data_IF_540479321356
#
_entry.id   IF_540479321356
#
_cell.length_a   1.000
_cell.length_b   1.000
_cell.length_c   1.000
_cell.angle_alpha   90.00
_cell.angle_beta   90.00
_cell.angle_gamma   90.00
#
_symmetry.space_group_name_H-M   'P 1'
#
loop_
_entity.id
_entity.type
_entity.pdbx_description
1 polymer ?
#
# COMPACT_ATOMS: atom_id res chain seq x y z
N UNK A 1 -12.98 -39.12 35.68
CA UNK A 1 -13.76 -38.34 34.58
C UNK A 1 -14.30 -36.74 34.81
N UNK A 2 -13.14 -36.05 34.36
CA UNK A 2 -12.90 -34.31 34.40
C UNK A 2 -12.17 -33.90 33.44
N UNK A 3 -12.72 -33.75 32.69
CA UNK A 3 -12.27 -32.48 30.77
C UNK A 3 -12.47 -31.50 31.34
N UNK A 4 -10.91 -31.26 31.92
CA UNK A 4 -10.46 -30.06 31.95
C UNK A 4 -10.83 -29.25 30.26
N UNK A 5 -11.75 -27.95 29.64
CA UNK A 5 -11.28 -27.76 28.26
C UNK A 5 -10.06 -26.84 28.31
N UNK A 6 -9.41 -27.61 27.69
CA UNK A 6 -8.18 -26.65 26.72
C UNK A 6 -8.52 -25.40 26.53
N UNK A 7 -8.02 -24.04 26.67
CA UNK A 7 -8.71 -23.51 25.59
C UNK A 7 -7.61 -22.98 24.38
N UNK A 8 -9.03 -23.34 23.14
CA UNK A 8 -7.74 -22.90 21.84
C UNK A 8 -7.38 -21.94 21.88
N UNK A 9 -6.11 -22.34 20.57
CA UNK A 9 -5.36 -21.33 20.16
C UNK A 9 -6.22 -19.97 19.93
N UNK A 10 -5.57 -19.22 20.68
CA UNK A 10 -6.50 -17.78 20.45
C UNK A 10 -6.67 -17.69 18.77
N UNK A 11 -7.91 -17.43 18.38
CA UNK A 11 -8.24 -17.12 16.75
C UNK A 11 -8.06 -15.97 16.40
N UNK A 12 -7.46 -15.99 15.37
CA UNK A 12 -6.97 -14.41 14.70
C UNK A 12 -8.52 -13.73 14.78
N UNK A 13 -8.87 -12.51 15.15
CA UNK A 13 -10.17 -11.95 14.92
C UNK A 13 -9.56 -11.41 13.68
N UNK A 14 -11.31 -11.52 12.92
CA UNK A 14 -11.36 -11.34 11.61
C UNK A 14 -11.76 -9.95 11.40
N UNK A 15 -12.43 -9.59 12.54
CA UNK A 15 -12.54 -7.97 12.28
C UNK A 15 -12.09 -6.95 12.68
N UNK A 16 -10.78 -7.68 13.59
CA UNK A 16 -9.67 -6.92 13.33
C UNK A 16 -8.85 -6.70 12.29
N UNK A 17 -8.39 -7.66 11.54
CA UNK A 17 -7.51 -7.93 10.32
C UNK A 17 -8.38 -6.56 9.11
N UNK A 18 -9.76 -6.63 8.94
CA UNK A 18 -10.29 -5.62 8.25
C UNK A 18 -9.97 -4.56 8.50
N UNK A 19 -10.13 -4.04 9.91
CA UNK A 19 -10.40 -2.45 10.15
C UNK A 19 -8.73 -2.16 10.01
N UNK A 20 -7.42 -3.01 10.74
CA UNK A 20 -6.52 -3.05 9.81
C UNK A 20 -5.98 -2.67 8.54
N UNK A 21 -6.63 -3.27 7.71
CA UNK A 21 -6.61 -3.34 6.25
C UNK A 21 -7.17 -2.02 5.72
N UNK A 22 -8.21 -1.71 6.37
CA UNK A 22 -9.36 -0.50 6.08
C UNK A 22 -8.00 0.96 6.10
N UNK A 23 -7.64 0.82 7.11
CA UNK A 23 -6.41 1.86 7.97
C UNK A 23 -5.13 1.91 7.12
N UNK A 24 -5.04 0.80 6.63
CA UNK A 24 -3.61 0.83 5.52
C UNK A 24 -4.03 0.91 4.33
N UNK A 25 -5.27 0.64 3.90
CA UNK A 25 -5.69 1.05 2.75
C UNK A 25 -5.86 2.70 2.44
N UNK A 26 -6.14 3.46 3.39
CA UNK A 26 -6.58 4.49 3.63
C UNK A 26 -5.31 5.50 3.91
N UNK A 27 -4.02 5.10 4.24
CA UNK A 27 -2.61 5.15 4.49
C UNK A 27 -2.33 5.28 3.00
N UNK A 28 -2.20 3.98 2.46
CA UNK A 28 -1.76 3.92 1.31
C UNK A 28 -2.21 5.06 -0.02
N UNK A 29 -3.79 5.02 -0.27
CA UNK A 29 -4.27 6.34 -1.07
C UNK A 29 -4.17 8.06 -0.70
N UNK A 30 -4.27 8.17 0.54
CA UNK A 30 -3.95 9.28 1.46
C UNK A 30 -2.96 9.59 1.85
N UNK A 31 -1.42 9.81 1.61
CA UNK A 31 -0.60 9.56 2.79
C UNK A 31 -0.14 10.74 3.65
N UNK A 32 -1.08 11.73 3.89
CA UNK A 32 -1.09 12.83 4.63
C UNK A 32 -2.86 12.80 4.91
N UNK A 33 -3.18 12.53 6.33
CA UNK A 33 -4.44 12.21 6.49
C UNK A 33 -4.94 13.15 7.98
N UNK A 34 -5.84 14.59 7.74
CA UNK A 34 -6.30 15.44 8.46
C UNK A 34 -6.97 14.41 9.59
N UNK A 35 -6.78 15.05 10.72
CA UNK A 35 -7.45 14.69 12.30
C UNK A 35 -9.40 15.35 11.79
N UNK A 36 -9.62 16.21 11.05
CA UNK A 36 -10.96 16.91 10.70
C UNK A 36 -11.00 16.78 9.26
N UNK A 37 -12.23 17.08 8.77
CA UNK A 37 -13.18 16.98 7.43
C UNK A 37 -13.24 15.47 7.24
N UNK A 38 -13.16 15.15 5.48
CA UNK A 38 -13.53 14.08 4.90
C UNK A 38 -13.09 13.13 5.60
N UNK A 39 -11.89 13.23 5.91
CA UNK A 39 -10.67 11.65 6.27
C UNK A 39 -10.75 11.56 8.31
N UNK A 40 -11.44 12.43 8.66
CA UNK A 40 -11.59 12.25 10.13
C UNK A 40 -11.97 10.41 10.95
N UNK A 41 -12.41 9.80 10.16
CA UNK A 41 -12.86 8.71 9.84
C UNK A 41 -11.56 7.49 9.82
N UNK A 42 -11.28 7.94 8.84
CA UNK A 42 -9.66 6.99 8.35
C UNK A 42 -8.48 7.67 9.46
N UNK A 43 -8.41 8.84 9.97
CA UNK A 43 -7.20 9.11 11.18
C UNK A 43 -7.75 8.42 12.11
N UNK A 44 -8.82 8.34 12.29
CA UNK A 44 -9.39 7.55 13.95
C UNK A 44 -9.02 5.90 13.67
N UNK A 45 -8.90 5.68 12.74
CA UNK A 45 -8.79 4.57 12.32
C UNK A 45 -7.44 3.80 12.59
N UNK A 46 -6.77 4.77 12.30
CA UNK A 46 -5.48 4.91 11.70
C UNK A 46 -4.66 4.92 13.07
N UNK A 47 -5.01 5.80 14.43
CA UNK A 47 -5.00 6.04 15.10
C UNK A 47 -5.49 4.76 16.33
N UNK A 48 -6.20 4.32 16.56
CA UNK A 48 -6.58 3.06 17.31
C UNK A 48 -5.70 2.09 16.64
N UNK A 49 -5.14 1.77 16.11
CA UNK A 49 -4.30 0.71 14.91
C UNK A 49 -2.82 1.16 14.58
N UNK A 50 -2.36 2.21 15.27
CA UNK A 50 -1.15 2.60 15.33
C UNK A 50 0.09 1.59 15.19
N UNK A 51 -0.39 1.38 16.64
CA UNK A 51 1.49 0.64 17.10
C UNK A 51 1.76 -0.70 16.10
N UNK A 52 0.32 -1.01 15.63
CA UNK A 52 0.73 -1.95 14.43
C UNK A 52 1.14 -1.83 13.13
N UNK A 53 0.45 -0.70 12.63
CA UNK A 53 0.73 -0.01 11.38
C UNK A 53 2.15 0.46 11.42
N UNK A 54 2.44 0.99 12.60
CA UNK A 54 4.07 1.80 12.70
C UNK A 54 5.15 0.61 12.16
N UNK A 55 4.56 -0.52 13.25
CA UNK A 55 5.51 -1.46 12.64
C UNK A 55 5.71 -2.30 11.93
N UNK A 56 4.79 -1.86 11.14
CA UNK A 56 4.10 -3.17 9.66
C UNK A 56 5.21 -2.34 8.86
N UNK A 57 4.66 -0.88 8.38
CA UNK A 57 5.31 0.04 7.75
C UNK A 57 6.69 -0.15 7.47
N UNK A 58 7.49 0.20 8.83
CA UNK A 58 8.94 0.12 9.05
C UNK A 58 9.64 -1.37 8.98
N UNK A 59 8.90 -2.17 9.41
CA UNK A 59 9.11 -3.62 9.11
C UNK A 59 9.12 -3.99 7.22
N UNK A 60 8.28 -4.07 6.42
CA UNK A 60 8.36 -4.35 5.20
C UNK A 60 9.00 -3.05 4.62
N UNK A 61 8.45 -2.05 4.20
CA UNK A 61 8.62 -1.34 3.24
C UNK A 61 9.79 -0.11 3.37
N UNK A 62 10.09 -0.54 4.94
CA UNK A 62 11.28 1.15 5.40
C UNK A 62 10.17 2.11 5.63
N UNK A 63 9.43 2.64 5.52
CA UNK A 63 8.18 3.64 5.64
C UNK A 63 8.01 4.13 6.97
N UNK A 64 8.42 5.21 7.02
CA UNK A 64 7.89 6.08 8.56
C UNK A 64 6.57 6.38 8.68
N UNK A 65 5.59 6.25 9.81
CA UNK A 65 4.47 6.40 10.16
C UNK A 65 4.65 7.50 11.37
N UNK A 66 4.37 8.36 10.88
CA UNK A 66 3.91 10.06 12.04
C UNK A 66 2.44 10.01 12.24
N UNK A 67 1.77 9.94 13.63
CA UNK A 67 1.19 10.38 13.92
C UNK A 67 1.26 11.65 14.76
N UNK A 68 0.40 12.67 14.55
CA UNK A 68 0.26 13.89 15.67
C UNK A 68 -1.75 13.65 15.85
N UNK A 69 -1.62 14.87 16.80
CA UNK A 69 -3.13 14.88 17.42
C UNK A 69 -3.99 15.57 16.04
N UNK A 70 -3.49 15.99 15.03
CA UNK A 70 -3.75 16.60 13.98
C UNK A 70 -3.83 15.88 12.66
N UNK A 71 -3.03 15.18 12.53
CA UNK A 71 -2.23 14.57 11.42
C UNK A 71 -1.77 12.94 11.39
N UNK A 72 -2.05 12.15 10.37
CA UNK A 72 -1.63 11.18 10.64
C UNK A 72 -0.62 11.50 9.04
N UNK A 73 0.73 11.31 8.73
CA UNK A 73 1.40 10.73 7.94
C UNK A 73 2.49 10.10 7.49
N UNK A 74 2.36 9.46 6.50
CA UNK A 74 3.02 8.18 5.86
C UNK A 74 4.11 9.19 4.66
N UNK A 75 5.01 8.34 5.65
CA UNK A 75 6.78 9.15 4.40
C UNK A 75 6.84 8.10 3.50
N UNK A 76 6.36 7.76 2.50
CA UNK A 76 6.65 7.08 1.48
C UNK A 76 8.15 7.29 0.70
N UNK A 77 9.34 6.28 1.03
CA UNK A 77 10.17 6.54 0.45
C UNK A 77 10.36 5.80 -0.97
N UNK A 78 10.54 6.51 -1.62
CA UNK A 78 10.82 5.69 -3.41
C UNK A 78 11.38 4.98 -3.34
N UNK A 79 11.12 3.99 -4.13
CA UNK A 79 12.79 3.39 -4.44
C UNK A 79 13.79 3.66 -5.15
N UNK A 80 15.05 3.66 -4.77
CA UNK A 80 16.28 3.94 -5.57
C UNK A 80 16.16 3.87 -7.08
N UNK A 81 15.96 5.21 -7.68
CA UNK A 81 15.77 5.26 -9.17
C UNK A 81 17.05 4.60 -10.39
N UNK A 82 18.63 4.49 -9.69
CA UNK A 82 19.17 3.83 -10.16
C UNK A 82 19.33 2.51 -9.86
N UNK A 83 18.20 2.02 -8.58
CA UNK A 83 18.44 0.59 -8.38
C UNK A 83 18.10 -0.49 -9.66
N UNK A 84 19.01 -0.89 -10.34
CA UNK A 84 18.86 -1.53 -11.24
C UNK A 84 18.38 -3.16 -11.37
N UNK A 85 18.37 -3.85 -10.17
CA UNK A 85 18.30 -5.21 -9.41
C UNK A 85 16.72 -5.31 -10.02
N UNK A 86 15.67 -4.87 -10.06
CA UNK A 86 14.46 -4.64 -10.24
C UNK A 86 14.00 -4.52 -11.65
N UNK A 87 14.15 -4.97 -13.02
CA UNK A 87 13.71 -4.63 -14.14
C UNK A 87 12.53 -4.93 -14.10
N UNK A 88 11.70 -4.07 -14.96
CA UNK A 88 10.91 -4.68 -15.81
C UNK A 88 10.89 -5.93 -17.01
N UNK A 89 10.33 -6.46 -16.63
CA UNK A 89 10.66 -8.09 -17.22
C UNK A 89 9.75 -7.83 -18.78
N UNK A 90 9.73 -8.63 -19.94
CA UNK A 90 9.05 -9.10 -21.00
C UNK A 90 8.52 -10.46 -20.43
N UNK A 91 7.49 -10.63 -20.52
CA UNK A 91 6.15 -11.62 -19.60
C UNK A 91 6.28 -12.76 -20.97
N UNK A 92 6.60 -12.52 -22.22
CA UNK A 92 6.83 -13.62 -23.26
C UNK A 92 8.44 -13.67 -23.71
N UNK A 93 9.64 -12.64 -23.70
CA UNK A 93 10.53 -13.37 -23.84
C UNK A 93 11.38 -13.65 -22.70
N UNK A 94 10.98 -13.38 -21.58
CA UNK A 94 11.54 -13.26 -20.02
C UNK A 94 13.01 -11.80 -19.85
N UNK A 95 12.77 -11.42 -21.15
CA UNK A 95 13.78 -10.46 -20.94
C UNK A 95 14.05 -9.00 -20.02
N UNK A 96 14.63 -8.39 -19.73
CA UNK A 96 14.56 -7.51 -18.84
C UNK A 96 14.16 -5.87 -20.24
N UNK A 97 13.98 -5.08 -19.78
CA UNK A 97 13.76 -4.09 -20.71
C UNK A 97 14.92 -3.18 -20.59
N UNK A 98 15.66 -2.96 -21.62
CA UNK A 98 16.37 -2.28 -21.74
C UNK A 98 15.92 -0.61 -21.71
N UNK A 99 16.74 0.39 -21.77
CA UNK A 99 16.69 1.78 -21.24
C UNK A 99 15.70 2.22 -22.64
N UNK A 100 15.96 1.90 -23.97
CA UNK A 100 15.03 2.46 -25.12
C UNK A 100 13.84 1.80 -25.00
N UNK A 101 13.41 0.32 -24.80
CA UNK A 101 12.30 0.14 -24.02
C UNK A 101 11.72 0.78 -23.31
N UNK A 102 12.23 1.09 -22.31
CA UNK A 102 11.73 2.07 -21.15
C UNK A 102 11.18 3.63 -21.59
N UNK A 103 12.03 4.17 -22.53
CA UNK A 103 11.59 5.63 -23.33
C UNK A 103 9.97 5.24 -24.55
N UNK A 104 10.44 3.85 -25.23
CA UNK A 104 9.48 3.98 -26.01
C UNK A 104 7.36 3.42 -25.12
N UNK A 105 8.05 2.77 -24.07
CA UNK A 105 6.79 2.66 -23.06
C UNK A 105 6.20 3.96 -22.83
N UNK A 106 7.36 4.74 -22.26
CA UNK A 106 6.75 5.91 -21.89
C UNK A 106 5.77 6.81 -22.78
N UNK A 107 6.59 7.04 -23.88
CA UNK A 107 6.16 7.55 -25.19
C UNK A 107 4.90 7.06 -25.77
N UNK A 108 4.96 5.60 -25.76
CA UNK A 108 3.61 4.98 -25.78
C UNK A 108 2.04 5.38 -24.60
N UNK A 109 2.80 5.18 -23.16
CA UNK A 109 1.74 5.98 -22.53
C UNK A 109 1.26 7.44 -22.45
N UNK A 110 2.07 8.59 -22.94
CA UNK A 110 2.21 9.53 -23.32
C UNK A 110 0.95 9.67 -24.37
N UNK A 111 0.91 8.77 -25.61
CA UNK A 111 0.32 8.97 -26.56
C UNK A 111 -1.69 8.43 -26.08
N UNK A 112 -1.60 7.13 -25.01
CA UNK A 112 -2.46 6.93 -24.32
C UNK A 112 -3.31 7.90 -23.68
N UNK A 113 -2.35 8.18 -22.81
CA UNK A 113 -3.27 9.76 -21.75
C UNK A 113 -3.60 10.77 -22.63
N UNK A 114 -3.10 11.16 -23.86
CA UNK A 114 -4.05 11.88 -24.62
C UNK A 114 -5.21 11.33 -25.47
N UNK A 115 -5.18 9.86 -25.36
CA UNK A 115 -6.37 9.08 -26.35
C UNK A 115 -7.44 9.10 -25.05
N UNK A 116 -8.86 10.21 -25.20
CA UNK A 116 -9.77 10.44 -24.59
C UNK A 116 -10.37 8.97 -25.03
N UNK A 117 -10.22 7.75 -25.29
CA UNK A 117 -10.73 6.55 -25.49
C UNK A 117 -10.93 5.72 -24.24
N UNK A 118 -11.45 5.15 -23.56
CA UNK A 118 -11.13 4.80 -22.55
C UNK A 118 -11.45 2.97 -22.95
N UNK A 119 -10.31 2.42 -23.18
CA UNK A 119 -10.43 1.31 -23.67
C UNK A 119 -10.38 0.02 -22.37
N UNK A 120 -11.96 -0.22 -21.81
CA UNK A 120 -11.99 -1.33 -20.55
C UNK A 120 -11.48 -2.03 -21.46
N UNK A 121 -10.48 -3.04 -20.95
CA UNK A 121 -9.94 -4.31 -20.89
C UNK A 121 -11.13 -5.38 -20.05
N UNK A 122 -11.98 -5.91 -20.95
CA UNK A 122 -12.44 -7.14 -20.09
C UNK A 122 -12.18 -7.90 -21.03
N UNK A 123 -11.59 -9.24 -20.55
CA UNK A 123 -11.54 -10.40 -21.09
C UNK A 123 -11.31 -11.49 -19.16
#
# INVERSE_FOLDING_TARGET
MNINSEPLPAMSNPELEAERRTAFRALLRNPLLPAVGETAKEYDLVRRHSAWLKHWFVKFPLWKLHIDKDVARLHKIPADLLDETRPAVDATSGSAFSRRRYALLCLALAALERSELQTTLGQ
#
